data_IF_395273053867
#
_entry.id   IF_395273053867
#
_cell.length_a   1.000
_cell.length_b   1.000
_cell.length_c   1.000
_cell.angle_alpha   90.00
_cell.angle_beta   90.00
_cell.angle_gamma   90.00
#
_symmetry.space_group_name_H-M   'P 1'
#
loop_
_entity.id
_entity.type
_entity.pdbx_description
1 polymer ?
#
# COMPACT_ATOMS: atom_id res chain seq x y z
N UNK A 1 9.12 3.43 1.15
CA UNK A 1 9.12 2.14 1.21
C UNK A 1 9.10 1.00 -0.28
N UNK A 2 9.52 0.23 -0.71
CA UNK A 2 9.82 -0.76 -1.78
C UNK A 2 9.12 -2.33 -1.20
N UNK A 3 8.19 -2.54 -1.69
CA UNK A 3 7.84 -4.19 -1.86
C UNK A 3 8.55 -4.91 -2.78
N UNK A 4 9.55 -6.28 -2.06
CA UNK A 4 10.05 -7.18 -3.22
C UNK A 4 9.08 -7.57 -4.47
N UNK A 5 9.42 -6.93 -5.58
CA UNK A 5 8.73 -7.43 -6.70
C UNK A 5 9.50 -8.69 -6.90
N UNK A 6 10.22 -9.55 -6.63
CA UNK A 6 10.66 -10.53 -6.57
C UNK A 6 10.31 -11.94 -6.14
N UNK A 7 10.26 -11.50 -4.60
CA UNK A 7 9.05 -12.48 -4.05
C UNK A 7 7.60 -12.88 -4.49
N UNK A 8 6.91 -11.71 -5.30
CA UNK A 8 5.88 -11.74 -5.59
C UNK A 8 5.78 -12.73 -7.06
N UNK A 9 6.68 -12.05 -8.13
CA UNK A 9 7.30 -12.86 -8.97
C UNK A 9 6.78 -14.33 -8.93
N UNK A 10 8.11 -14.76 -7.80
CA UNK A 10 7.79 -16.48 -7.33
C UNK A 10 6.67 -16.77 -6.69
N UNK A 11 5.79 -16.13 -6.61
CA UNK A 11 4.71 -16.64 -6.32
C UNK A 11 4.03 -16.62 -7.35
N UNK A 12 3.78 -15.85 -8.14
CA UNK A 12 3.11 -15.77 -9.43
C UNK A 12 3.24 -17.19 -10.54
N UNK A 13 4.63 -17.45 -10.13
CA UNK A 13 4.96 -18.97 -10.39
C UNK A 13 4.72 -20.10 -10.14
N UNK A 14 4.65 -20.31 -8.88
CA UNK A 14 4.53 -21.31 -7.88
C UNK A 14 3.08 -22.03 -7.50
N UNK A 15 1.72 -20.45 -7.62
CA UNK A 15 0.44 -20.60 -7.43
C UNK A 15 -0.16 -20.23 -8.68
N UNK A 16 0.50 -20.10 -9.69
CA UNK A 16 -0.47 -19.44 -10.96
C UNK A 16 -1.61 -17.96 -10.87
N UNK A 17 -0.95 -17.71 -9.39
CA UNK A 17 -1.83 -16.30 -9.46
C UNK A 17 -0.58 -14.94 -9.92
N UNK A 18 -1.58 -14.17 -10.97
CA UNK A 18 -1.41 -13.17 -11.44
C UNK A 18 -0.28 -12.34 -10.53
N UNK A 19 0.25 -11.50 -11.24
CA UNK A 19 1.55 -10.56 -10.41
C UNK A 19 0.43 -9.35 -10.02
N UNK A 20 -0.51 -8.96 -11.04
CA UNK A 20 -1.56 -7.55 -11.15
C UNK A 20 -2.17 -7.96 -9.63
N UNK A 21 -2.89 -9.49 -10.03
CA UNK A 21 -3.81 -9.99 -8.66
C UNK A 21 -3.50 -9.88 -7.33
N UNK A 22 -1.88 -10.39 -7.15
CA UNK A 22 -1.26 -9.91 -5.74
C UNK A 22 -0.78 -8.34 -5.21
N UNK A 23 -0.47 -8.22 -6.22
CA UNK A 23 -0.70 -6.15 -6.14
C UNK A 23 -2.15 -5.83 -5.35
N UNK A 24 -3.10 -5.83 -6.43
CA UNK A 24 -4.17 -5.36 -5.80
C UNK A 24 -4.48 -5.68 -4.46
N UNK A 25 -4.35 -7.06 -3.81
CA UNK A 25 -4.51 -6.98 -2.84
C UNK A 25 -3.61 -6.79 -1.94
N UNK A 26 -2.41 -6.94 -2.28
CA UNK A 26 -1.91 -5.99 -1.26
C UNK A 26 -2.52 -4.20 -0.96
N UNK A 27 -2.58 -3.87 -2.24
CA UNK A 27 -3.53 -2.23 -1.41
C UNK A 27 -4.54 -2.20 -0.97
N UNK A 28 -5.19 -3.10 -0.99
CA UNK A 28 -6.43 -2.73 -0.11
C UNK A 28 -6.61 -2.90 1.32
N UNK A 29 -5.30 -3.48 2.01
CA UNK A 29 -5.12 -3.39 3.46
C UNK A 29 -4.65 -1.97 3.70
N UNK A 30 -3.45 -1.86 3.29
CA UNK A 30 -2.57 -0.47 3.18
C UNK A 30 -3.92 0.67 4.00
N UNK A 31 -4.16 1.08 3.62
CA UNK A 31 -5.25 2.45 3.72
C UNK A 31 -5.56 2.01 5.27
N UNK A 32 -6.67 0.76 5.56
CA UNK A 32 -6.85 0.42 6.92
C UNK A 32 -5.59 0.76 7.76
N UNK A 33 -4.32 0.12 7.47
CA UNK A 33 -2.88 -0.13 8.57
C UNK A 33 -2.45 1.13 8.42
N UNK A 34 -2.93 2.25 7.57
CA UNK A 34 -2.67 3.74 7.61
C UNK A 34 -3.71 4.45 8.76
N UNK A 35 -4.71 3.73 8.45
CA UNK A 35 -5.75 4.51 9.95
C UNK A 35 -5.16 4.08 11.40
N UNK A 36 -4.12 3.05 11.42
CA UNK A 36 -3.56 2.74 12.63
C UNK A 36 -2.40 3.29 13.45
N UNK A 37 -1.76 4.42 12.34
CA UNK A 37 -0.72 5.14 12.85
C UNK A 37 -1.26 6.28 13.65
N UNK A 38 -0.20 7.13 14.52
CA UNK A 38 -0.49 7.64 15.69
C UNK A 38 -1.69 9.18 15.00
N UNK A 39 -1.56 9.39 14.14
CA UNK A 39 -1.87 10.67 13.58
C UNK A 39 -2.41 10.35 11.64
N UNK A 40 -3.65 9.63 11.62
CA UNK A 40 -4.20 9.89 10.52
C UNK A 40 -5.34 10.62 9.64
N UNK A 41 -4.61 10.78 8.68
CA UNK A 41 -5.33 11.97 7.65
C UNK A 41 -6.83 11.35 7.10
N UNK A 42 -7.73 11.74 6.97
CA UNK A 42 -9.10 11.43 6.93
C UNK A 42 -8.99 11.54 4.98
N UNK A 43 -9.24 10.90 4.59
CA UNK A 43 -9.25 10.80 2.88
C UNK A 43 -7.65 10.61 2.11
N UNK A 44 -7.13 9.76 3.42
CA UNK A 44 -5.65 9.77 2.90
C UNK A 44 -5.80 8.31 1.61
N UNK A 45 -4.86 8.63 0.82
CA UNK A 45 -5.08 6.93 -0.06
C UNK A 45 -4.03 6.29 -0.05
N UNK A 46 -3.48 4.96 -0.15
CA UNK A 46 -2.52 4.52 -0.58
C UNK A 46 -1.90 4.08 -1.75
N UNK A 47 -0.62 4.75 -2.21
CA UNK A 47 -0.49 4.18 -3.72
C UNK A 47 0.97 3.37 -4.02
N UNK A 48 0.81 2.19 -4.49
CA UNK A 48 1.43 0.76 -5.02
C UNK A 48 1.85 1.26 -6.56
N UNK A 49 3.35 2.01 -6.52
CA UNK A 49 3.93 1.61 -8.13
C UNK A 49 3.91 0.14 -8.19
N UNK A 50 3.54 -0.59 -9.53
CA UNK A 50 3.19 -1.72 -9.38
C UNK A 50 4.95 -1.95 -10.64
N UNK A 51 5.42 -1.19 -10.75
CA UNK A 51 7.20 -1.49 -11.54
C UNK A 51 7.93 -1.30 -11.02
N UNK A 52 7.99 -0.42 -9.52
CA UNK A 52 9.14 -0.76 -8.50
C UNK A 52 9.01 -1.02 -7.30
N UNK A 53 7.66 -1.14 -6.95
CA UNK A 53 7.45 -1.68 -5.74
C UNK A 53 6.89 -1.15 -4.91
N UNK A 54 7.16 0.60 -4.73
CA UNK A 54 7.25 1.77 -4.01
C UNK A 54 5.96 2.12 -3.53
N UNK A 55 5.65 2.17 -2.25
CA UNK A 55 4.40 2.10 -1.27
C UNK A 55 4.58 3.73 -0.92
N UNK A 56 3.13 4.81 -1.42
CA UNK A 56 3.42 5.73 -1.00
C UNK A 56 2.27 6.40 -0.10
N UNK A 57 1.90 7.07 0.87
CA UNK A 57 0.33 7.66 1.61
C UNK A 57 0.52 9.11 1.19
N UNK A 58 -0.22 9.44 0.16
CA UNK A 58 -1.06 10.16 -0.80
C UNK A 58 -2.47 11.09 0.51
N UNK A 59 -1.72 12.47 0.83
CA UNK A 59 -3.27 13.38 1.94
C UNK A 59 -3.24 13.85 0.93
N UNK A 60 -5.09 14.08 1.15
CA UNK A 60 -5.78 14.87 0.51
C UNK A 60 -5.00 16.56 0.95
N UNK A 61 -5.09 17.21 -0.34
CA UNK A 61 -4.42 18.73 -0.15
C UNK A 61 -6.22 19.32 -0.07
N UNK A 62 -6.44 19.97 0.60
CA UNK A 62 -8.23 21.10 0.40
C UNK A 62 -7.53 22.12 0.81
N UNK A 63 -8.94 22.78 0.12
CA UNK A 63 -8.91 24.70 -0.16
C UNK A 63 -9.49 24.50 1.27
N UNK A 64 -9.75 26.02 1.13
CA UNK A 64 -10.94 26.97 2.61
C UNK A 64 -12.24 26.35 2.76
N UNK A 65 -12.84 25.70 1.19
CA UNK A 65 -14.36 25.03 1.31
C UNK A 65 -14.24 23.39 1.55
N UNK A 66 -12.67 23.08 1.83
CA UNK A 66 -12.85 21.53 2.32
C UNK A 66 -12.68 20.67 0.90
N UNK A 67 -12.56 21.43 -0.31
CA UNK A 67 -12.51 20.84 -1.69
C UNK A 67 -11.37 19.91 -1.58
N UNK A 68 -10.93 18.56 -2.55
CA UNK A 68 -9.53 18.47 -3.04
C UNK A 68 -8.98 18.96 -3.82
N UNK A 69 -8.36 19.86 -3.80
CA UNK A 69 -7.46 20.28 -4.71
C UNK A 69 -6.24 19.84 -5.41
N UNK A 70 -5.59 19.02 -4.34
CA UNK A 70 -4.33 18.18 -4.55
C UNK A 70 -3.99 16.62 -3.29
N UNK A 71 -2.49 16.38 -4.61
CA UNK A 71 -2.32 14.94 -3.29
C UNK A 71 -0.92 15.54 -2.76
N UNK A 72 -0.43 15.67 -1.87
CA UNK A 72 0.91 15.44 -1.21
C UNK A 72 1.37 14.28 -1.06
N UNK A 73 2.64 13.63 -0.98
CA UNK A 73 2.96 12.87 0.11
C UNK A 73 3.45 12.97 1.67
N UNK A 74 2.27 12.32 2.36
CA UNK A 74 2.63 11.85 3.73
C UNK A 74 2.94 10.50 4.37
N UNK A 75 3.79 10.41 3.97
CA UNK A 75 4.01 8.87 4.21
C UNK A 75 4.88 8.97 5.43
N UNK A 76 4.44 8.16 6.23
CA UNK A 76 5.20 8.40 8.04
C UNK A 76 6.36 7.42 7.63
N UNK A 77 6.83 8.05 8.30
CA UNK A 77 8.26 7.33 8.26
C UNK A 77 8.46 5.73 8.91
N UNK A 78 7.70 5.64 9.83
CA UNK A 78 7.35 3.76 10.37
C UNK A 78 6.44 3.39 9.38
N UNK A 79 5.74 3.83 8.53
CA UNK A 79 4.79 3.32 7.51
C UNK A 79 5.09 2.05 6.88
N UNK A 80 6.50 1.83 6.14
CA UNK A 80 7.60 1.20 5.63
C UNK A 80 7.81 -0.33 6.56
N UNK A 81 7.40 -0.02 7.98
CA UNK A 81 7.38 -1.79 8.92
C UNK A 81 5.68 -2.00 8.85
N UNK A 82 4.95 -1.40 8.34
CA UNK A 82 3.42 -1.24 8.58
C UNK A 82 3.25 -2.29 7.36
N UNK A 83 3.62 -1.52 6.06
CA UNK A 83 3.14 -2.23 4.63
C UNK A 83 3.84 -3.43 4.73
N UNK A 84 5.32 -3.82 5.29
CA UNK A 84 5.99 -4.88 4.93
C UNK A 84 5.13 -6.03 5.86
N UNK A 85 4.72 -6.08 6.85
CA UNK A 85 4.02 -6.66 7.29
C UNK A 85 2.74 -6.99 7.05
N UNK A 86 2.11 -6.32 6.91
CA UNK A 86 0.54 -6.22 5.67
C UNK A 86 0.90 -7.08 4.97
N UNK A 87 1.75 -7.10 3.66
CA UNK A 87 2.36 -7.23 2.33
C UNK A 87 2.82 -9.28 2.70
N UNK A 88 3.59 -9.40 3.82
CA UNK A 88 3.46 -10.80 4.09
C UNK A 88 2.34 -11.44 4.50
N UNK A 89 1.39 -10.96 5.61
CA UNK A 89 0.09 -11.29 5.69
C UNK A 89 -0.75 -11.46 4.42
N UNK A 90 -0.84 -10.50 3.56
CA UNK A 90 -1.68 -11.15 2.54
C UNK A 90 -1.36 -12.25 1.79
N UNK A 91 0.04 -12.44 1.44
CA UNK A 91 0.98 -13.44 0.74
C UNK A 91 0.65 -14.83 1.40
N UNK A 92 0.64 -14.76 2.98
CA UNK A 92 0.84 -15.76 3.41
C UNK A 92 -1.20 -16.39 3.82
N UNK A 93 -1.88 -15.25 3.29
CA UNK A 93 -2.88 -15.76 3.25
C UNK A 93 -3.54 -16.16 1.86
N UNK A 94 -3.28 -15.94 1.29
CA UNK A 94 -3.06 -16.63 -0.19
C UNK A 94 -2.77 -18.10 -0.86
N UNK A 95 -0.94 -18.52 -0.43
CA UNK A 95 -0.75 -19.57 0.20
C UNK A 95 -1.36 -20.72 0.90
N UNK A 96 -1.99 -20.20 1.63
CA UNK A 96 -2.96 -20.94 2.30
C UNK A 96 -4.06 -21.94 1.54
#
# INVERSE_FOLDING_TARGET
MDIDLSTLRMIERDKDIPLDYLLTTLEDPLPNAYDKTEAPVNGAKVQLDRKTGNVAVMLPEKDEEGQVVGWYDGTPEDFGRVAASTARQVIFQRLR
#
